data_IF_572483388970
#
_entry.id   IF_572483388970
#
_cell.length_a   1.000
_cell.length_b   1.000
_cell.length_c   1.000
_cell.angle_alpha   90.00
_cell.angle_beta   90.00
_cell.angle_gamma   90.00
#
_symmetry.space_group_name_H-M   'P 1'
#
loop_
_entity.id
_entity.type
_entity.pdbx_description
1 polymer ?
#
# COMPACT_ATOMS: atom_id res chain seq x y z
N UNK A 1 65.62 44.39 -3.48
CA UNK A 1 64.94 43.29 -2.88
C UNK A 1 63.26 43.70 -2.98
N UNK A 2 62.42 43.46 -3.43
CA UNK A 2 61.13 43.95 -3.46
C UNK A 2 60.26 43.46 -2.49
N UNK A 3 59.78 44.04 -1.67
CA UNK A 3 58.51 43.46 -0.57
C UNK A 3 57.05 43.41 -1.56
N UNK A 4 56.56 42.12 -1.53
CA UNK A 4 55.44 41.56 -2.23
C UNK A 4 54.19 42.17 -1.31
N UNK A 5 53.56 42.98 -1.39
CA UNK A 5 52.04 43.13 -0.72
C UNK A 5 51.03 42.27 -1.09
N UNK A 6 50.39 41.61 -0.52
CA UNK A 6 49.48 40.55 -0.74
C UNK A 6 47.90 41.37 -0.55
N UNK A 7 46.82 41.33 -1.04
CA UNK A 7 45.54 41.63 -0.39
C UNK A 7 44.78 40.79 0.41
N UNK A 8 44.30 41.40 1.20
CA UNK A 8 43.23 40.17 2.29
C UNK A 8 42.38 39.59 1.69
N UNK A 9 42.58 38.16 1.78
CA UNK A 9 41.38 37.16 1.35
C UNK A 9 39.89 37.73 1.83
N UNK A 10 38.94 38.03 1.19
CA UNK A 10 37.78 38.27 1.37
C UNK A 10 36.84 37.15 2.29
N UNK A 11 36.72 36.75 3.63
CA UNK A 11 36.25 35.54 4.13
C UNK A 11 34.49 35.85 3.95
N UNK A 12 33.86 35.30 3.49
CA UNK A 12 31.92 35.77 3.90
C UNK A 12 31.88 35.63 5.34
N UNK A 13 31.52 36.97 5.40
CA UNK A 13 31.26 37.27 6.81
C UNK A 13 29.77 36.40 7.25
N UNK A 14 28.98 35.52 7.47
CA UNK A 14 27.68 35.26 7.81
C UNK A 14 27.38 35.84 9.15
N UNK A 15 26.64 36.76 9.16
CA UNK A 15 25.96 36.68 10.29
C UNK A 15 24.59 35.64 10.96
N UNK A 16 24.41 35.72 12.21
CA UNK A 16 23.90 34.77 13.16
C UNK A 16 22.62 34.90 12.38
N UNK A 17 21.95 36.00 11.72
CA UNK A 17 20.62 36.43 11.01
C UNK A 17 20.53 35.91 9.94
N UNK A 18 21.55 36.18 9.12
CA UNK A 18 21.37 35.48 7.88
C UNK A 18 21.50 33.90 7.59
N UNK A 19 22.20 33.70 8.76
CA UNK A 19 22.01 32.11 8.80
C UNK A 19 20.90 31.37 9.27
N UNK A 20 20.09 32.03 10.03
CA UNK A 20 18.64 31.85 10.66
C UNK A 20 17.60 32.29 9.31
N UNK A 21 17.60 32.95 8.97
CA UNK A 21 17.20 33.47 7.81
C UNK A 21 17.00 32.76 6.60
N UNK A 22 18.29 31.65 6.46
CA UNK A 22 18.68 30.97 5.50
C UNK A 22 18.06 29.07 5.62
N UNK A 23 18.22 29.05 7.34
CA UNK A 23 17.18 28.01 7.69
C UNK A 23 15.96 28.22 7.51
N UNK A 24 15.56 29.39 8.04
CA UNK A 24 13.78 29.32 7.74
C UNK A 24 13.26 29.82 6.03
N UNK A 25 14.07 29.72 5.22
CA UNK A 25 13.73 30.23 4.15
C UNK A 25 14.06 28.57 3.40
N UNK A 26 15.00 28.06 3.69
CA UNK A 26 15.29 26.86 2.91
C UNK A 26 14.02 25.30 3.68
N UNK A 27 13.48 25.77 4.94
CA UNK A 27 12.55 24.90 5.72
C UNK A 27 10.75 24.70 5.20
N UNK A 28 11.02 26.53 4.95
CA UNK A 28 9.63 26.85 3.84
C UNK A 28 9.35 26.60 2.72
N UNK A 29 10.54 26.35 1.89
CA UNK A 29 10.49 25.98 0.30
C UNK A 29 10.31 24.47 0.70
N UNK A 30 11.01 23.43 1.47
CA UNK A 30 10.85 22.16 1.73
C UNK A 30 9.60 21.59 2.41
N UNK A 31 8.69 22.34 3.13
CA UNK A 31 7.40 22.29 3.11
C UNK A 31 6.63 22.85 2.49
N UNK A 32 6.88 23.69 1.60
CA UNK A 32 5.87 23.34 0.17
C UNK A 32 5.64 22.35 -0.59
N UNK A 33 6.53 21.82 -0.60
CA UNK A 33 6.79 20.74 -1.98
C UNK A 33 6.14 19.13 -1.37
N UNK A 34 6.15 18.99 -0.03
CA UNK A 34 5.56 17.83 0.37
C UNK A 34 4.62 17.72 0.97
N UNK A 35 3.71 18.08 0.13
CA UNK A 35 2.03 16.90 0.45
C UNK A 35 2.15 15.61 1.15
N UNK A 36 1.93 15.39 2.27
CA UNK A 36 1.72 14.11 2.37
C UNK A 36 0.91 13.01 1.47
N UNK A 37 1.36 12.96 0.56
CA UNK A 37 0.16 12.11 -0.37
C UNK A 37 0.45 10.78 1.00
N UNK A 38 -1.18 10.75 1.30
CA UNK A 38 -1.52 9.07 2.10
C UNK A 38 -1.46 8.30 0.83
N UNK A 39 -0.05 7.31 1.07
CA UNK A 39 0.22 6.00 0.28
C UNK A 39 -1.03 5.25 0.71
N UNK A 40 -1.84 4.92 -0.12
CA UNK A 40 -3.29 3.96 -0.28
C UNK A 40 -2.28 2.44 -0.35
N UNK A 41 -2.15 2.66 0.92
CA UNK A 41 -1.73 1.18 1.54
C UNK A 41 -2.92 0.12 1.78
N UNK A 42 -4.17 0.68 1.59
CA UNK A 42 -5.25 -0.43 2.00
C UNK A 42 -5.86 -1.19 1.14
N UNK A 43 -5.69 -1.46 -0.52
CA UNK A 43 -5.75 -1.76 -1.46
C UNK A 43 -5.90 -3.60 -1.32
N UNK A 44 -4.94 -3.64 -0.70
CA UNK A 44 -4.29 -4.79 -0.73
C UNK A 44 -4.73 -5.55 0.52
N UNK A 45 -5.50 -5.60 1.20
CA UNK A 45 -6.30 -6.19 2.76
C UNK A 45 -6.83 -7.14 2.11
N UNK A 46 -7.51 -8.31 2.87
CA UNK A 46 -8.53 -8.90 2.87
C UNK A 46 -9.92 -7.91 3.19
N UNK A 47 -10.69 -7.82 2.39
CA UNK A 47 -11.91 -8.14 2.81
C UNK A 47 -12.75 -8.12 4.36
N UNK A 48 -13.10 -7.54 4.94
CA UNK A 48 -13.60 -8.05 6.40
C UNK A 48 -15.44 -8.07 5.99
N UNK A 49 -15.61 -9.36 6.30
CA UNK A 49 -17.11 -9.16 5.82
C UNK A 49 -18.01 -10.23 4.97
N UNK A 50 -19.10 -10.66 5.46
CA UNK A 50 -19.81 -11.76 4.66
C UNK A 50 -20.20 -10.83 3.01
N UNK A 51 -19.23 -11.45 2.11
CA UNK A 51 -19.77 -11.60 0.57
C UNK A 51 -20.39 -11.99 0.31
N UNK A 52 -21.66 -12.14 -0.46
CA UNK A 52 -22.42 -12.49 -0.83
C UNK A 52 -22.87 -12.92 -2.10
N UNK A 53 -22.94 -13.52 -3.09
CA UNK A 53 -22.81 -13.96 -4.69
C UNK A 53 -23.86 -14.63 -5.06
N UNK A 54 -25.13 -14.18 -5.77
CA UNK A 54 -26.39 -15.32 -6.21
C UNK A 54 -26.17 -14.94 -7.64
N UNK A 55 -26.82 -15.93 -8.36
CA UNK A 55 -26.66 -16.59 -9.36
C UNK A 55 -26.56 -17.88 -9.94
N UNK A 56 -26.20 -18.29 -11.29
CA UNK A 56 -25.85 -19.27 -11.83
C UNK A 56 -24.39 -19.48 -12.50
N UNK A 57 -23.82 -18.23 -12.26
CA UNK A 57 -22.20 -18.50 -12.93
C UNK A 57 -21.56 -17.51 -11.81
N UNK A 58 -20.51 -18.35 -11.16
CA UNK A 58 -19.43 -17.78 -10.37
C UNK A 58 -18.01 -17.91 -10.19
N UNK A 59 -17.35 -16.43 -10.53
CA UNK A 59 -15.94 -16.92 -10.28
C UNK A 59 -15.25 -16.50 -9.65
N UNK A 60 -14.30 -17.47 -9.04
CA UNK A 60 -13.85 -17.47 -8.07
C UNK A 60 -11.93 -17.72 -7.92
N UNK A 61 -11.45 -16.71 -7.15
CA UNK A 61 -10.13 -16.26 -7.69
C UNK A 61 -9.63 -16.69 -6.09
N UNK A 62 -8.52 -17.67 -5.67
CA UNK A 62 -7.99 -18.40 -4.95
C UNK A 62 -6.54 -17.42 -4.72
N UNK A 63 -6.21 -16.44 -4.37
CA UNK A 63 -5.03 -15.54 -3.44
C UNK A 63 -4.58 -15.46 -2.62
N UNK A 64 -3.18 -15.35 -2.36
CA UNK A 64 -2.30 -15.28 -0.65
C UNK A 64 -2.82 -13.93 -0.37
N UNK A 65 -3.28 -13.69 0.08
CA UNK A 65 -3.99 -12.22 0.83
C UNK A 65 -3.17 -12.04 2.48
N UNK A 66 -2.68 -10.46 2.67
CA UNK A 66 -2.74 -10.29 3.85
C UNK A 66 -3.98 -9.58 4.68
N UNK A 67 -3.84 -10.26 5.62
CA UNK A 67 -4.84 -10.03 6.83
C UNK A 67 -4.32 -9.80 7.73
N UNK A 68 -4.90 -8.88 8.76
CA UNK A 68 -4.66 -8.50 10.30
C UNK A 68 -5.74 -8.62 11.05
N UNK A 69 -6.21 -10.22 11.94
CA UNK A 69 -7.41 -10.28 12.39
C UNK A 69 -6.94 -10.36 14.40
N UNK A 70 -5.62 -10.32 14.77
CA UNK A 70 -4.87 -10.17 15.73
C UNK A 70 -4.20 -8.66 16.03
N UNK A 71 -4.04 -7.94 15.26
CA UNK A 71 -3.04 -6.81 15.98
C UNK A 71 -1.86 -7.27 14.86
N UNK A 72 -1.47 -8.15 13.97
CA UNK A 72 -0.26 -8.71 13.25
C UNK A 72 -0.49 -9.13 12.11
N UNK A 73 -0.02 -8.50 11.01
CA UNK A 73 -0.04 -9.24 9.83
C UNK A 73 0.31 -10.73 9.47
N UNK A 74 -0.71 -11.08 8.75
CA UNK A 74 -0.63 -12.79 8.16
C UNK A 74 -0.76 -12.66 6.71
N UNK A 75 -0.48 -14.06 6.14
CA UNK A 75 -0.69 -14.59 4.75
C UNK A 75 -2.21 -15.54 4.99
N UNK A 76 -3.12 -14.76 4.49
CA UNK A 76 -4.29 -15.94 4.17
C UNK A 76 -4.20 -16.52 3.04
N UNK A 77 -5.21 -17.49 2.60
CA UNK A 77 -5.77 -18.05 1.40
C UNK A 77 -7.06 -17.74 1.57
N UNK A 78 -7.26 -16.42 0.70
CA UNK A 78 -8.43 -15.48 0.18
C UNK A 78 -9.19 -16.30 -0.71
N UNK A 79 -10.52 -16.10 -0.77
CA UNK A 79 -11.31 -16.43 -2.33
C UNK A 79 -11.85 -15.00 -2.99
N UNK A 80 -11.88 -14.28 -3.69
CA UNK A 80 -12.21 -12.82 -4.43
C UNK A 80 -11.75 -12.02 -3.14
N UNK A 81 -10.49 -12.46 -2.82
CA UNK A 81 -9.39 -10.92 -1.62
C UNK A 81 -10.19 -11.02 -0.71
N UNK A 82 -11.18 -11.87 -0.02
CA UNK A 82 -12.53 -12.51 1.34
C UNK A 82 -11.57 -12.94 2.46
N UNK A 83 -11.76 -12.87 3.38
CA UNK A 83 -11.67 -13.97 4.67
C UNK A 83 -13.33 -13.50 5.33
N UNK A 84 -13.79 -14.28 5.89
CA UNK A 84 -14.34 -15.71 5.29
C UNK A 84 -14.44 -15.56 3.68
N UNK A 85 -14.14 -17.08 2.64
CA UNK A 85 -14.59 -16.54 1.02
C UNK A 85 -16.27 -16.25 0.92
N UNK A 86 -17.00 -15.53 0.06
CA UNK A 86 -17.73 -15.46 0.07
C UNK A 86 -18.91 -16.42 -0.11
N UNK A 87 -19.96 -16.34 0.26
CA UNK A 87 -20.88 -16.96 0.20
C UNK A 87 -22.13 -17.44 -1.05
N UNK A 88 -21.95 -18.08 -1.71
CA UNK A 88 -22.86 -18.67 -2.28
C UNK A 88 -23.95 -19.08 -2.58
N UNK A 89 -24.97 -17.90 -3.56
CA UNK A 89 -26.71 -18.28 -3.03
C UNK A 89 -27.25 -19.02 -4.61
N UNK A 90 -27.97 -19.57 -4.72
CA UNK A 90 -28.60 -20.08 -6.12
C UNK A 90 -29.84 -20.75 -5.65
N UNK A 91 -30.51 -21.24 -6.73
CA UNK A 91 -31.84 -22.00 -6.15
C UNK A 91 -31.81 -23.65 -6.30
N UNK A 92 -32.35 -24.48 -5.58
CA UNK A 92 -32.53 -25.97 -5.89
C UNK A 92 -32.96 -26.10 -7.07
N UNK A 93 -32.24 -26.85 -8.57
CA UNK A 93 -32.87 -27.12 -9.87
C UNK A 93 -32.15 -26.34 -10.71
N UNK A 94 -31.25 -25.36 -10.31
CA UNK A 94 -30.20 -24.98 -10.81
C UNK A 94 -29.39 -25.61 -11.50
N UNK A 95 -28.92 -25.24 -12.50
CA UNK A 95 -27.34 -25.76 -13.15
C UNK A 95 -26.45 -24.58 -12.76
N UNK A 96 -25.57 -24.89 -12.21
CA UNK A 96 -24.42 -23.64 -11.69
C UNK A 96 -23.00 -24.13 -12.26
N UNK A 97 -22.21 -23.01 -12.80
CA UNK A 97 -20.79 -22.83 -13.35
C UNK A 97 -20.29 -22.26 -12.64
N UNK A 98 -18.91 -22.61 -12.15
CA UNK A 98 -17.64 -22.41 -11.14
C UNK A 98 -16.93 -22.05 -11.69
N UNK A 99 -16.51 -20.46 -12.27
CA UNK A 99 -14.98 -20.48 -13.29
C UNK A 99 -14.16 -20.68 -11.67
N UNK A 100 -12.86 -21.25 -12.02
CA UNK A 100 -12.27 -20.75 -10.50
C UNK A 100 -10.39 -20.92 -11.42
N UNK A 101 -9.96 -19.95 -10.51
CA UNK A 101 -8.68 -19.41 -10.58
C UNK A 101 -7.88 -19.30 -9.24
N UNK A 102 -6.66 -20.59 -9.52
CA UNK A 102 -5.32 -20.40 -8.46
C UNK A 102 -4.56 -19.60 -8.90
N UNK A 103 -4.43 -18.33 -8.08
CA UNK A 103 -3.38 -17.82 -8.08
C UNK A 103 -2.09 -18.02 -6.81
N UNK A 104 -2.50 -19.32 -6.02
CA UNK A 104 -1.47 -19.71 -5.05
C UNK A 104 -0.30 -20.29 -5.91
N UNK A 105 0.66 -19.89 -5.11
CA UNK A 105 2.24 -20.76 -5.48
C UNK A 105 1.66 -22.66 -5.28
N UNK A 106 0.90 -23.33 -4.84
CA UNK A 106 0.72 -24.60 -5.18
C UNK A 106 -0.89 -24.99 -5.43
N UNK A 107 -0.37 -26.46 -5.57
CA UNK A 107 -1.97 -27.04 -5.89
C UNK A 107 -3.38 -26.87 -4.93
N UNK A 108 -4.62 -26.91 -5.54
CA UNK A 108 -5.61 -26.54 -4.50
C UNK A 108 -6.46 -27.33 -5.32
N UNK A 109 -7.72 -27.27 -5.01
CA UNK A 109 -9.33 -28.47 -4.99
C UNK A 109 -10.14 -27.10 -4.14
N UNK A 110 -11.29 -27.67 -4.20
CA UNK A 110 -13.02 -27.27 -3.81
C UNK A 110 -13.52 -28.38 -3.47
N UNK A 111 -13.96 -28.05 -1.93
CA UNK A 111 -14.96 -28.95 -1.61
C UNK A 111 -16.03 -28.43 -1.30
N UNK A 112 -17.51 -28.98 -1.48
CA UNK A 112 -18.34 -28.99 -1.03
C UNK A 112 -18.63 -29.84 0.69
N UNK A 113 -18.55 -29.84 1.41
CA UNK A 113 -18.87 -30.50 2.76
C UNK A 113 -20.64 -30.68 2.42
#
# INVERSE_FOLDING_TARGET
>A
MSKIILPPRGGISLSRRRFVQGLAAGGALLGMGMSPRPGQADVMRARMGPQVLSGTRFDLTYSPTPVNFTGKDRLATAINGSVPAPVLRWKEGDNVTLSVTNNLAEDTSIHWH
#
